data_IF_626181159556
#
_entry.id   IF_626181159556
#
_cell.length_a   1.000
_cell.length_b   1.000
_cell.length_c   1.000
_cell.angle_alpha   90.00
_cell.angle_beta   90.00
_cell.angle_gamma   90.00
#
_symmetry.space_group_name_H-M   'P 1'
#
loop_
_entity.id
_entity.type
_entity.pdbx_description
1 polymer ?
#
# COMPACT_ATOMS: atom_id res chain seq x y z
N UNK A 1 6.75 -17.54 12.92
CA UNK A 1 7.01 -17.19 11.52
C UNK A 1 5.03 -16.61 11.40
N UNK A 2 5.21 -15.96 11.24
CA UNK A 2 3.81 -15.28 10.28
C UNK A 2 3.80 -15.16 8.38
N UNK A 3 2.55 -15.77 8.45
CA UNK A 3 2.47 -15.77 6.68
C UNK A 3 0.79 -15.04 6.45
N UNK A 4 0.60 -14.92 5.58
CA UNK A 4 -0.41 -13.94 4.67
C UNK A 4 -0.95 -14.86 3.93
N UNK A 5 -1.91 -15.24 4.23
CA UNK A 5 -3.51 -16.23 3.85
C UNK A 5 -3.06 -17.00 3.71
N UNK A 6 -1.79 -17.51 4.16
CA UNK A 6 -1.50 -19.21 4.39
C UNK A 6 -0.30 -19.30 2.98
N UNK A 7 -0.35 -18.45 2.23
CA UNK A 7 0.43 -18.41 1.12
C UNK A 7 2.33 -17.57 1.23
N UNK A 8 1.98 -16.96 1.77
CA UNK A 8 3.34 -15.72 1.61
C UNK A 8 3.57 -15.77 2.96
N UNK A 9 5.58 -16.08 3.06
CA UNK A 9 5.81 -15.85 4.23
C UNK A 9 6.63 -14.65 4.31
N UNK A 10 7.38 -14.24 5.53
CA UNK A 10 8.14 -12.63 5.39
C UNK A 10 9.37 -12.70 4.70
N UNK A 11 9.57 -14.04 4.49
CA UNK A 11 11.30 -14.22 3.48
C UNK A 11 10.78 -14.14 2.53
N UNK A 12 9.49 -14.30 2.11
CA UNK A 12 8.93 -14.44 0.39
C UNK A 12 8.50 -12.82 0.41
N UNK A 13 8.21 -12.22 1.40
CA UNK A 13 8.31 -10.24 1.16
C UNK A 13 9.52 -9.89 1.24
N UNK A 14 10.43 -10.26 2.14
CA UNK A 14 11.97 -9.60 1.46
C UNK A 14 12.80 -9.46 0.78
N UNK A 15 12.42 -10.92 -0.38
CA UNK A 15 12.56 -11.40 -1.63
C UNK A 15 12.39 -10.63 -2.23
N UNK A 16 10.83 -9.89 -2.59
CA UNK A 16 10.30 -9.11 -2.97
C UNK A 16 10.54 -7.36 -3.03
N UNK A 17 10.74 -7.19 -1.47
CA UNK A 17 11.20 -6.06 -1.69
C UNK A 17 12.49 -5.99 -2.17
N UNK A 18 13.67 -6.43 -1.74
CA UNK A 18 14.58 -6.53 -2.98
C UNK A 18 14.63 -6.35 -3.93
N UNK A 19 13.94 -7.01 -4.64
CA UNK A 19 13.63 -6.72 -6.19
C UNK A 19 13.02 -5.53 -6.37
N UNK A 20 11.86 -5.10 -5.57
CA UNK A 20 12.00 -3.75 -6.09
C UNK A 20 13.02 -2.79 -6.11
N UNK A 21 13.71 -2.82 -5.13
CA UNK A 21 15.23 -1.98 -4.86
C UNK A 21 15.92 -1.90 -6.62
N UNK A 22 15.88 -2.95 -7.07
CA UNK A 22 16.58 -2.67 -8.26
C UNK A 22 15.85 -1.96 -9.45
N UNK A 23 14.33 -2.33 -9.43
CA UNK A 23 13.25 -2.04 -10.38
C UNK A 23 12.38 -1.03 -10.12
N UNK A 24 11.82 -0.26 -10.54
CA UNK A 24 10.79 0.15 -10.23
C UNK A 24 9.78 -0.47 -10.46
N UNK A 25 8.87 -0.15 -9.44
CA UNK A 25 7.24 -1.08 -9.63
C UNK A 25 5.99 -0.01 -8.90
N UNK A 26 5.66 0.58 -9.36
CA UNK A 26 4.14 1.39 -8.93
C UNK A 26 2.90 1.06 -8.62
N UNK A 27 2.83 1.07 -7.17
CA UNK A 27 1.96 0.29 -6.36
C UNK A 27 0.89 1.57 -6.14
N UNK A 28 -0.13 1.79 -6.29
CA UNK A 28 -1.55 2.41 -6.16
C UNK A 28 -2.21 1.97 -4.89
N UNK A 29 -2.00 2.85 -3.88
CA UNK A 29 -2.63 2.42 -2.62
C UNK A 29 -4.28 3.05 -2.76
N UNK A 30 -5.05 2.67 -3.18
CA UNK A 30 -6.36 3.84 -3.07
C UNK A 30 -7.52 3.45 -2.36
N UNK A 31 -7.29 4.28 -1.19
CA UNK A 31 -8.19 4.59 -0.40
C UNK A 31 -8.97 5.89 -0.25
N UNK A 32 -9.90 5.65 -0.42
CA UNK A 32 -11.02 7.70 -0.34
C UNK A 32 -10.53 8.34 1.40
N UNK A 33 -10.10 9.44 0.68
CA UNK A 33 -10.12 10.33 1.68
C UNK A 33 -10.74 10.08 3.25
N UNK A 34 -11.79 9.97 3.09
CA UNK A 34 -12.98 9.49 3.92
C UNK A 34 -12.46 8.53 5.39
N UNK A 35 -11.91 7.22 4.40
CA UNK A 35 -11.86 6.09 5.10
C UNK A 35 -10.58 6.16 5.73
N UNK A 36 -9.30 7.18 4.69
CA UNK A 36 -7.78 7.53 5.64
C UNK A 36 -8.52 8.29 7.27
N UNK A 37 -9.68 9.46 7.36
CA UNK A 37 -9.69 9.84 8.02
C UNK A 37 -10.56 9.23 9.01
N UNK A 38 -11.19 8.06 8.79
CA UNK A 38 -11.97 7.28 10.04
C UNK A 38 -11.04 6.54 10.17
N UNK A 39 -10.09 5.83 9.91
CA UNK A 39 -9.05 5.06 10.57
C UNK A 39 -8.16 5.88 11.37
N UNK A 40 -7.33 7.00 10.53
CA UNK A 40 -6.24 7.33 11.56
C UNK A 40 -5.56 7.60 12.93
N UNK A 41 -5.14 6.21 12.55
CA UNK A 41 -4.83 5.45 14.40
C UNK A 41 -3.95 6.01 14.69
N UNK A 42 -3.16 7.13 14.06
CA UNK A 42 -1.80 8.18 14.57
C UNK A 42 -3.16 9.94 15.03
N UNK A 43 -3.85 9.75 14.64
CA UNK A 43 -4.86 10.93 14.82
C UNK A 43 -3.96 12.30 13.89
N UNK A 44 -3.33 11.97 13.25
CA UNK A 44 -2.52 13.00 11.91
C UNK A 44 -3.46 13.73 11.08
N UNK A 45 -4.59 12.95 10.44
CA UNK A 45 -5.66 13.82 9.72
C UNK A 45 -6.18 14.72 10.69
N UNK A 46 -6.87 14.69 12.31
CA UNK A 46 -7.33 15.21 13.26
C UNK A 46 -6.57 16.02 13.16
N UNK A 47 -5.12 16.23 13.53
CA UNK A 47 -4.45 16.92 13.70
C UNK A 47 -4.73 18.03 12.19
N UNK A 48 -4.31 17.47 11.21
CA UNK A 48 -4.58 18.59 10.39
C UNK A 48 -5.36 19.43 10.34
N UNK A 49 -6.52 18.64 10.15
CA UNK A 49 -8.22 19.22 10.29
C UNK A 49 -7.80 20.73 11.20
N UNK A 50 -7.47 20.65 12.02
CA UNK A 50 -6.92 21.56 13.17
C UNK A 50 -5.83 22.43 13.06
N UNK A 51 -5.33 22.64 11.80
CA UNK A 51 -4.51 23.22 11.27
C UNK A 51 -3.19 22.91 12.35
N UNK A 52 -3.13 21.92 12.53
CA UNK A 52 -1.82 22.08 13.51
C UNK A 52 -0.68 21.25 12.54
N UNK A 53 -0.66 20.80 11.10
CA UNK A 53 -0.37 19.96 10.40
C UNK A 53 -0.48 20.87 9.60
N UNK A 54 0.77 21.16 8.64
CA UNK A 54 0.63 22.21 7.11
C UNK A 54 0.93 21.48 6.26
N UNK A 55 0.52 21.85 4.73
CA UNK A 55 0.74 20.45 3.95
C UNK A 55 0.66 19.00 3.93
N UNK A 56 -0.02 18.71 4.67
CA UNK A 56 -0.70 17.42 4.62
C UNK A 56 -2.00 16.89 3.83
N UNK A 57 -0.65 15.97 3.25
CA UNK A 57 -1.66 15.81 1.52
C UNK A 57 -3.32 14.95 1.79
N UNK A 58 -3.72 15.57 0.74
CA UNK A 58 -5.20 15.26 1.02
C UNK A 58 -6.01 16.03 1.90
N UNK A 59 -5.94 17.06 2.67
CA UNK A 59 -6.24 17.87 3.97
C UNK A 59 -6.15 19.18 3.53
N UNK A 60 -4.86 19.65 3.16
CA UNK A 60 -4.86 21.27 2.72
C UNK A 60 -3.35 21.36 2.22
N UNK A 61 -2.79 19.80 1.66
CA UNK A 61 -2.32 19.94 0.29
C UNK A 61 -2.81 18.78 -0.59
N UNK A 62 -2.70 19.51 -2.21
CA UNK A 62 -4.15 18.18 -2.93
C UNK A 62 -2.24 17.08 -3.14
N UNK A 63 -3.53 16.22 -3.46
CA UNK A 63 -3.05 14.78 -3.81
C UNK A 63 -2.98 14.46 -5.53
N UNK A 64 -2.10 13.74 -5.93
CA UNK A 64 -2.55 13.47 -7.48
C UNK A 64 -2.35 12.09 -7.38
N UNK A 65 -3.34 11.24 -8.08
CA UNK A 65 -3.52 9.71 -8.35
C UNK A 65 -2.58 9.80 -9.31
N UNK A 66 -1.76 8.50 -9.49
CA UNK A 66 -1.02 8.33 -10.38
C UNK A 66 -1.89 7.85 -11.64
N UNK A 67 -1.13 7.93 -12.70
CA UNK A 67 -1.97 7.62 -13.83
C UNK A 67 -2.03 6.22 -14.21
N UNK A 68 -0.70 5.51 -14.39
CA UNK A 68 -0.45 4.24 -14.73
C UNK A 68 0.19 3.53 -14.23
N UNK A 69 -0.44 3.20 -12.50
CA UNK A 69 0.19 1.92 -11.71
C UNK A 69 0.39 0.92 -12.27
N UNK A 70 1.43 0.51 -11.73
CA UNK A 70 1.43 -1.53 -12.42
C UNK A 70 0.59 -1.83 -11.24
N UNK A 71 -0.21 -1.91 -9.80
CA UNK A 71 -0.78 -2.19 -9.45
C UNK A 71 -1.72 -1.44 -8.58
N UNK A 72 -2.87 -1.41 -8.51
CA UNK A 72 -3.57 -0.40 -7.46
C UNK A 72 -4.40 -1.98 -6.91
N UNK A 73 -4.52 -1.19 -5.39
CA UNK A 73 -4.69 -1.84 -4.38
C UNK A 73 -5.99 -1.22 -3.64
N UNK A 74 -7.41 -1.39 -3.89
CA UNK A 74 -8.46 -0.55 -2.93
C UNK A 74 -8.54 -1.46 -1.40
N UNK A 75 -7.93 -0.38 -0.65
CA UNK A 75 -7.98 -1.16 0.61
C UNK A 75 -9.54 -1.18 1.33
N UNK A 76 -10.30 -0.29 1.06
CA UNK A 76 -11.50 -0.62 1.55
C UNK A 76 -12.51 -1.29 1.13
N UNK A 77 -11.94 -2.35 0.24
CA UNK A 77 -12.49 -3.53 -0.72
C UNK A 77 -12.09 -5.30 0.40
N UNK A 78 -10.50 -4.75 0.47
CA UNK A 78 -9.67 -5.93 0.95
C UNK A 78 -9.12 -5.86 2.81
N UNK A 79 -9.06 -6.95 3.05
CA UNK A 79 -8.37 -7.10 4.28
C UNK A 79 -6.91 -7.09 4.09
N UNK A 80 -5.79 -6.62 5.12
CA UNK A 80 -4.33 -6.77 4.98
C UNK A 80 -4.15 -7.85 3.91
N UNK A 81 -4.30 -8.96 4.93
CA UNK A 81 -3.92 -10.38 4.04
C UNK A 81 -4.19 -10.33 2.53
N UNK A 82 -5.77 -9.74 1.97
CA UNK A 82 -6.03 -10.03 0.95
C UNK A 82 -5.10 -8.96 0.12
N UNK A 83 -4.79 -8.02 0.44
CA UNK A 83 -3.86 -6.76 -0.25
C UNK A 83 -2.55 -7.08 -0.56
N UNK A 84 -1.81 -7.74 0.60
CA UNK A 84 -0.35 -8.43 0.46
C UNK A 84 -0.80 -9.83 -0.78
N UNK A 85 -1.58 -10.62 -0.63
CA UNK A 85 -1.54 -11.83 -1.57
C UNK A 85 -1.90 -11.15 -2.71
N UNK A 86 -2.43 -9.69 -3.13
CA UNK A 86 -2.51 -9.38 -4.42
C UNK A 86 -1.35 -8.84 -5.17
N UNK A 87 -0.64 -7.93 -4.42
CA UNK A 87 0.72 -7.36 -4.17
C UNK A 87 1.66 -8.71 -4.54
N UNK A 88 2.00 -9.72 -4.12
CA UNK A 88 2.70 -10.84 -4.33
C UNK A 88 2.34 -11.66 -5.42
N UNK A 89 1.36 -11.51 -5.47
CA UNK A 89 0.92 -12.66 -7.05
C UNK A 89 0.99 -11.79 -7.94
N UNK A 90 1.15 -10.27 -8.08
CA UNK A 90 1.22 -9.45 -9.48
C UNK A 90 2.87 -9.53 -9.16
N UNK A 91 3.95 -9.46 -8.60
CA UNK A 91 5.35 -9.32 -8.22
C UNK A 91 5.83 -10.59 -8.40
N UNK A 92 5.05 -11.83 -7.88
CA UNK A 92 5.96 -13.23 -8.25
C UNK A 92 6.66 -13.71 -9.57
N UNK A 93 5.74 -13.52 -10.68
CA UNK A 93 5.58 -14.27 -11.26
C UNK A 93 7.31 -13.54 -12.33
N UNK A 94 7.49 -11.71 -11.42
CA UNK A 94 8.00 -11.11 -12.44
C UNK A 94 9.09 -11.53 -12.13
N UNK A 95 9.76 -11.99 -10.22
CA UNK A 95 10.78 -12.44 -10.30
C UNK A 95 11.46 -13.55 -10.42
N UNK A 96 10.25 -14.40 -10.56
CA UNK A 96 10.66 -15.97 -11.34
C UNK A 96 11.07 -16.72 -10.36
N UNK A 97 10.54 -16.42 -9.09
CA UNK A 97 10.96 -16.97 -8.25
C UNK A 97 10.48 -18.41 -7.96
N UNK A 98 9.38 -18.59 -8.60
CA UNK A 98 8.69 -19.89 -8.22
C UNK A 98 8.74 -20.76 -9.38
N UNK A 99 9.55 -21.92 -9.45
CA UNK A 99 9.21 -23.21 -10.44
C UNK A 99 8.44 -24.10 -10.32
#
# INVERSE_FOLDING_TARGET
KATYGGYYTHEDIKEVVQYAKDRFIEIFVDTSLEECERRDVKGLYKKARAGEIKNFTGINAPYESPKNPDITIKTEELSINEAVIKIMDFINPKINRRK
#
